data_IF_921437425290
#
_entry.id   IF_921437425290
#
_cell.length_a   1.000
_cell.length_b   1.000
_cell.length_c   1.000
_cell.angle_alpha   90.00
_cell.angle_beta   90.00
_cell.angle_gamma   90.00
#
_symmetry.space_group_name_H-M   'P 1'
#
loop_
_entity.id
_entity.type
_entity.pdbx_description
1 polymer ?
#
# COMPACT_ATOMS: atom_id res chain seq x y z
N UNK A 1 0.37 20.88 -16.65
CA UNK A 1 0.03 21.80 -15.40
C UNK A 1 0.46 21.20 -14.10
N UNK A 2 1.91 21.50 -13.79
CA UNK A 2 2.49 20.81 -13.10
C UNK A 2 2.22 21.09 -11.34
N UNK A 3 0.73 20.70 -10.56
CA UNK A 3 0.75 20.96 -9.58
C UNK A 3 2.03 20.44 -8.82
N UNK A 4 2.76 21.95 -8.16
CA UNK A 4 4.01 21.25 -7.02
C UNK A 4 3.52 20.75 -6.03
N UNK A 5 3.00 19.52 -5.88
CA UNK A 5 2.24 18.87 -4.82
C UNK A 5 3.45 18.06 -4.01
N UNK A 6 3.77 17.77 -2.89
CA UNK A 6 4.16 16.89 -1.73
C UNK A 6 3.42 15.54 -1.99
N UNK A 7 4.02 13.98 -2.56
CA UNK A 7 3.51 13.40 -3.12
C UNK A 7 2.93 12.54 -1.72
N UNK A 8 1.77 12.41 -1.91
CA UNK A 8 1.06 11.60 -1.08
C UNK A 8 0.40 10.42 -1.82
N UNK A 9 -0.06 9.19 -0.09
CA UNK A 9 -0.62 8.05 -0.33
C UNK A 9 -1.76 7.89 0.31
N UNK A 10 -2.28 6.95 0.55
CA UNK A 10 -4.04 6.82 0.74
C UNK A 10 -4.26 5.33 0.74
N UNK A 11 -5.26 4.49 1.06
CA UNK A 11 -5.74 3.46 1.37
C UNK A 11 -7.39 3.66 2.29
N UNK A 12 -7.68 2.94 1.69
CA UNK A 12 -9.59 2.34 2.29
C UNK A 12 -9.54 1.21 2.48
N UNK A 13 -10.20 0.55 3.85
CA UNK A 13 -10.58 -0.55 3.80
C UNK A 13 -12.21 -0.67 3.94
N UNK A 14 -12.83 -1.75 3.20
CA UNK A 14 -13.91 -2.25 3.26
C UNK A 14 -14.40 -3.44 3.38
N UNK A 15 -15.63 -4.01 3.88
CA UNK A 15 -16.08 -5.22 3.58
C UNK A 15 -16.45 -5.98 2.54
N UNK A 16 -16.26 -7.59 2.11
CA UNK A 16 -16.75 -7.17 0.74
C UNK A 16 -18.41 -6.76 0.76
N UNK A 17 -18.89 -6.36 1.02
CA UNK A 17 -20.57 -5.69 0.45
C UNK A 17 -20.15 -4.25 0.04
N UNK A 18 -19.04 -3.79 0.37
CA UNK A 18 -19.42 -1.78 0.23
C UNK A 18 -19.26 -1.27 1.50
N UNK A 19 -19.31 -2.12 2.54
CA UNK A 19 -19.22 -1.43 3.55
C UNK A 19 -18.42 -1.14 3.96
N UNK A 20 -18.22 0.28 4.29
CA UNK A 20 -16.56 0.95 4.74
C UNK A 20 -16.32 1.04 6.28
N UNK A 21 -15.53 0.77 6.20
CA UNK A 21 -14.65 0.39 7.29
C UNK A 21 -13.72 1.41 8.06
N UNK A 22 -13.10 2.53 7.42
CA UNK A 22 -12.05 3.40 7.23
C UNK A 22 -11.39 3.44 6.12
N UNK A 23 -10.44 4.79 6.81
CA UNK A 23 -9.59 4.76 5.50
C UNK A 23 -8.18 5.73 6.01
N UNK A 24 -7.02 5.71 5.59
CA UNK A 24 -6.10 6.95 5.64
C UNK A 24 -5.58 7.48 5.47
N UNK A 25 -4.61 8.44 5.09
CA UNK A 25 -4.01 9.33 3.61
C UNK A 25 -2.60 10.01 4.62
N UNK A 26 -2.00 10.35 4.34
CA UNK A 26 -0.52 10.67 4.31
C UNK A 26 -0.02 11.40 3.30
N UNK A 27 1.28 11.80 3.51
CA UNK A 27 2.39 12.47 2.90
C UNK A 27 3.77 12.55 3.30
N UNK A 28 4.52 12.10 2.06
CA UNK A 28 5.93 12.05 1.97
C UNK A 28 6.54 13.36 1.99
N UNK A 29 7.20 13.80 2.93
CA UNK A 29 8.11 15.03 3.23
C UNK A 29 9.32 15.09 1.85
N UNK A 30 8.72 14.54 0.57
CA UNK A 30 9.91 14.91 -0.65
C UNK A 30 8.59 15.53 -1.18
N UNK A 31 9.62 16.15 -2.24
CA UNK A 31 8.80 17.01 -3.53
C UNK A 31 8.76 16.04 -4.91
N UNK A 32 9.23 14.73 -4.89
CA UNK A 32 9.17 14.24 -6.22
C UNK A 32 9.70 12.85 -5.55
N UNK A 33 9.03 11.83 -5.76
CA UNK A 33 9.11 10.77 -5.33
C UNK A 33 8.70 9.89 -6.75
N UNK A 34 9.00 8.13 -6.11
CA UNK A 34 8.55 7.03 -7.80
C UNK A 34 7.25 7.04 -7.33
N UNK A 35 6.16 6.76 -7.99
CA UNK A 35 5.27 6.02 -7.70
C UNK A 35 5.11 4.62 -7.09
N UNK A 36 5.59 3.92 -7.72
CA UNK A 36 6.67 3.13 -6.47
C UNK A 36 6.12 3.06 -4.82
N UNK A 37 7.50 4.15 -4.44
CA UNK A 37 7.62 4.61 -3.39
C UNK A 37 5.92 4.71 -2.49
N UNK A 38 5.37 5.94 -3.42
CA UNK A 38 4.34 6.29 -3.15
C UNK A 38 2.92 5.07 -3.16
N UNK A 39 3.17 4.15 -3.62
CA UNK A 39 2.26 3.10 -3.39
C UNK A 39 2.50 2.30 -1.96
N UNK A 40 4.39 1.85 -2.05
CA UNK A 40 4.77 1.11 -0.68
C UNK A 40 4.34 1.74 0.40
N UNK A 41 4.25 3.59 0.52
CA UNK A 41 4.00 3.77 1.90
C UNK A 41 2.57 3.81 1.99
N UNK A 42 1.73 3.54 0.63
CA UNK A 42 0.22 3.47 0.98
C UNK A 42 0.02 1.62 1.35
N UNK A 43 0.28 0.60 1.33
CA UNK A 43 0.80 -0.70 1.36
C UNK A 43 0.94 -0.75 3.06
N UNK A 44 1.99 -0.26 3.55
CA UNK A 44 2.70 0.64 4.75
C UNK A 44 1.58 0.84 5.84
N UNK A 45 1.24 1.76 4.81
CA UNK A 45 0.08 2.31 5.60
C UNK A 45 -1.62 1.74 5.88
N UNK A 46 -1.78 0.64 5.14
CA UNK A 46 -3.07 -0.23 5.05
C UNK A 46 -2.06 -1.55 6.42
N UNK A 47 -1.20 -1.91 6.27
CA UNK A 47 -0.27 -2.86 7.46
C UNK A 47 -1.03 -2.31 8.82
N UNK A 48 -0.33 -1.01 8.96
CA UNK A 48 -0.24 -0.58 10.39
C UNK A 48 -1.57 0.06 10.37
N UNK A 49 -2.87 0.26 9.72
CA UNK A 49 -3.93 0.39 9.90
C UNK A 49 -4.56 -0.97 10.27
N UNK A 50 -4.72 -2.42 9.84
CA UNK A 50 -4.94 -3.21 10.21
C UNK A 50 -4.55 -3.65 11.64
N UNK A 51 -2.89 -3.82 11.92
CA UNK A 51 -2.45 -3.64 12.67
C UNK A 51 -2.60 -2.95 14.49
N UNK A 52 -2.95 -1.83 13.93
CA UNK A 52 -3.64 -0.66 15.00
C UNK A 52 -4.81 -1.28 15.72
N UNK A 53 -5.92 -1.46 14.48
CA UNK A 53 -7.27 -1.56 14.76
C UNK A 53 -7.22 -3.29 15.23
N UNK A 54 -6.38 -4.24 15.10
CA UNK A 54 -6.29 -5.62 15.71
C UNK A 54 -7.32 -6.35 14.60
N UNK A 55 -7.53 -6.24 13.27
CA UNK A 55 -8.16 -6.40 12.42
C UNK A 55 -7.44 -7.54 11.79
N UNK A 56 -8.72 -8.47 11.02
CA UNK A 56 -8.36 -9.71 10.82
C UNK A 56 -8.93 -10.60 9.39
N UNK A 57 -8.53 -11.30 8.33
CA UNK A 57 -8.96 -11.57 7.39
C UNK A 57 -9.18 -10.42 6.64
N UNK A 58 -8.18 -9.93 6.48
CA UNK A 58 -7.61 -8.74 5.52
C UNK A 58 -6.72 -9.06 4.06
N UNK A 59 -7.61 -8.28 2.65
CA UNK A 59 -6.82 -8.59 1.48
C UNK A 59 -6.19 -7.19 1.34
N UNK A 60 -4.73 -6.85 0.67
CA UNK A 60 -4.49 -5.85 0.32
C UNK A 60 -4.79 -5.89 -1.19
N UNK A 61 -5.31 -4.79 -1.69
CA UNK A 61 -5.58 -4.53 -3.21
C UNK A 61 -4.54 -3.11 -3.82
N UNK A 62 -3.60 -3.90 -4.69
CA UNK A 62 -2.72 -3.17 -5.13
C UNK A 62 -3.13 -2.81 -6.85
N UNK A 63 -3.15 -1.73 -7.50
CA UNK A 63 -2.88 -1.69 -9.28
C UNK A 63 -1.38 -1.62 -9.51
N UNK A 64 -0.60 -1.55 -8.62
CA UNK A 64 0.69 -1.70 -8.70
C UNK A 64 1.30 -3.26 -9.06
N UNK A 65 1.42 -3.38 -10.42
CA UNK A 65 1.82 -5.07 -10.43
C UNK A 65 3.45 -4.72 -9.79
N UNK A 66 4.31 -3.76 -9.71
CA UNK A 66 5.87 -3.58 -9.23
C UNK A 66 5.80 -3.87 -7.78
N UNK A 67 4.44 -3.37 -7.10
CA UNK A 67 4.09 -3.36 -5.50
C UNK A 67 4.14 -4.83 -5.14
N UNK A 68 3.26 -5.12 -5.94
CA UNK A 68 2.97 -6.86 -5.71
C UNK A 68 4.03 -8.28 -5.90
N UNK A 69 4.81 -7.32 -7.57
CA UNK A 69 6.17 -8.39 -7.07
C UNK A 69 7.27 -8.35 -6.32
N UNK A 70 6.97 -7.00 -5.97
CA UNK A 70 8.39 -6.84 -4.92
C UNK A 70 7.78 -7.06 -3.58
N UNK A 71 6.91 -7.14 -3.25
CA UNK A 71 6.34 -8.10 -1.67
C UNK A 71 6.06 -9.51 -1.71
N UNK A 72 6.36 -10.00 -3.00
CA UNK A 72 6.55 -11.05 -2.84
C UNK A 72 8.09 -11.95 -2.50
N UNK A 73 7.82 -12.90 -1.48
CA UNK A 73 9.08 -14.17 -0.92
C UNK A 73 10.23 -13.87 -1.76
N UNK A 74 10.10 -13.39 -2.97
CA UNK A 74 11.23 -13.74 -4.14
C UNK A 74 11.87 -12.22 -4.70
N UNK A 75 10.66 -11.47 -4.30
CA UNK A 75 11.10 -10.18 -5.15
C UNK A 75 12.72 -9.71 -4.22
N UNK A 76 13.16 -9.08 -5.76
CA UNK A 76 15.14 -8.78 -5.35
C UNK A 76 14.59 -7.10 -4.92
N UNK A 77 15.09 -7.06 -3.83
CA UNK A 77 14.80 -5.44 -3.53
C UNK A 77 16.46 -4.28 -3.16
N UNK A 78 17.54 -5.52 -3.23
CA UNK A 78 18.80 -4.95 -3.00
C UNK A 78 19.24 -3.63 -3.80
N UNK A 79 18.74 -2.79 -4.97
CA UNK A 79 19.01 -1.98 -5.51
C UNK A 79 17.73 -0.55 -5.14
N UNK A 80 16.74 -1.41 -4.36
CA UNK A 80 15.53 -0.15 -4.20
C UNK A 80 15.82 1.03 -2.86
N UNK A 81 15.75 1.82 -3.21
CA UNK A 81 16.24 2.90 -1.94
C UNK A 81 15.58 3.00 -0.71
N UNK A 82 14.10 2.30 -1.13
CA UNK A 82 13.50 1.90 0.20
C UNK A 82 13.32 0.52 0.93
N UNK A 83 14.47 -0.10 0.39
CA UNK A 83 14.82 -1.71 0.98
C UNK A 83 13.73 -1.45 2.21
N UNK A 84 14.20 -0.99 3.26
CA UNK A 84 14.00 -1.23 4.61
C UNK A 84 12.24 -1.48 4.70
N UNK A 85 11.60 -0.54 4.05
CA UNK A 85 10.46 -0.59 3.97
C UNK A 85 9.65 -1.31 3.36
N UNK A 86 10.21 -1.95 2.36
CA UNK A 86 9.60 -3.51 1.91
C UNK A 86 9.80 -4.38 3.05
N UNK A 87 11.06 -4.83 3.62
CA UNK A 87 11.08 -5.83 4.10
C UNK A 87 10.47 -5.52 5.69
N UNK A 88 9.99 -4.57 6.33
CA UNK A 88 9.24 -4.30 7.08
C UNK A 88 7.72 -4.39 6.51
N UNK A 89 7.08 -4.17 5.19
CA UNK A 89 5.82 -4.53 4.68
C UNK A 89 6.08 -6.18 4.79
N UNK A 90 7.08 -6.67 3.84
CA UNK A 90 6.68 -8.23 4.15
C UNK A 90 6.64 -8.98 5.27
N UNK A 91 7.55 -8.55 6.60
CA UNK A 91 7.07 -9.19 7.65
C UNK A 91 5.74 -9.10 8.24
N UNK A 92 5.15 -8.18 8.31
CA UNK A 92 3.94 -7.55 8.43
C UNK A 92 2.79 -8.76 7.45
N UNK A 93 2.89 -8.52 6.65
CA UNK A 93 2.37 -9.27 5.99
C UNK A 93 2.44 -10.91 6.03
N UNK A 94 3.44 -11.19 6.09
CA UNK A 94 3.65 -12.43 6.98
C UNK A 94 3.23 -13.03 8.34
N UNK A 95 2.95 -12.08 9.54
CA UNK A 95 2.96 -12.31 10.82
C UNK A 95 1.46 -12.13 10.89
N UNK A 96 0.72 -11.29 9.95
CA UNK A 96 -0.68 -11.05 9.67
C UNK A 96 -1.86 -12.06 9.06
N UNK A 97 -0.85 -12.79 8.30
CA UNK A 97 -1.20 -13.81 6.98
C UNK A 97 -1.99 -13.17 6.47
N UNK A 98 -1.89 -11.75 5.80
CA UNK A 98 -2.27 -10.95 5.00
C UNK A 98 -1.66 -11.16 3.57
N UNK A 99 -2.46 -11.99 2.77
CA UNK A 99 -2.06 -11.68 0.88
C UNK A 99 -2.47 -10.16 0.27
N UNK A 100 -1.64 -10.24 -0.73
CA UNK A 100 -1.79 -9.30 -1.57
C UNK A 100 -2.64 -9.82 -3.11
N UNK A 101 -3.46 -8.80 -3.68
CA UNK A 101 -4.12 -8.91 -5.43
C UNK A 101 -3.74 -7.66 -6.02
N UNK A 102 -3.21 -7.86 -7.33
CA UNK A 102 -3.32 -6.98 -8.37
C UNK A 102 -4.45 -6.61 -8.66
N UNK A 103 -5.66 -5.54 -8.44
CA UNK A 103 -6.68 -4.53 -8.87
C UNK A 103 -6.34 -3.94 -10.20
N UNK A 104 -7.64 -4.13 -11.05
CA UNK A 104 -7.39 -2.70 -12.18
C UNK A 104 -7.48 -1.49 -11.74
N UNK A 105 -7.08 -0.90 -11.77
CA UNK A 105 -6.95 0.99 -11.33
C UNK A 105 -8.57 1.44 -11.34
N UNK A 106 -9.61 0.92 -12.61
CA UNK A 106 -10.99 1.00 -12.71
C UNK A 106 -11.96 0.80 -11.20
N UNK A 107 -11.30 -0.06 -10.71
CA UNK A 107 -11.89 -1.22 -9.60
C UNK A 107 -10.69 -0.20 -8.33
N UNK A 108 -9.70 0.51 -8.46
CA UNK A 108 -8.93 1.41 -7.71
C UNK A 108 -9.75 2.81 -7.18
N UNK A 109 -10.48 3.49 -8.34
CA UNK A 109 -10.76 4.84 -8.62
C UNK A 109 -11.40 5.10 -6.72
N UNK A 110 -11.52 4.65 -6.08
CA UNK A 110 -11.66 5.41 -4.45
C UNK A 110 -10.25 6.05 -3.48
N UNK A 111 -9.23 4.44 -4.12
CA UNK A 111 -8.01 5.15 -3.66
C UNK A 111 -6.88 5.92 -4.71
N UNK A 112 -7.89 6.53 -5.92
CA UNK A 112 -7.38 7.23 -6.80
C UNK A 112 -7.53 8.50 -6.63
N UNK A 113 -9.22 8.72 -5.68
CA UNK A 113 -9.47 10.12 -6.26
C UNK A 113 -8.65 10.76 -4.96
#
# INVERSE_FOLDING_TARGET
>A
MQISGLAGYRGIASYNRGRWLGGFMGRLRVVTTSCFTVELWAIHGGLTMVTNFNLKNFIIETDSQEALMLMSKGGLVDNYPDRDVIEECRHFLYELEISMMHTLREGNNCADL
#
